data_IF_763287962554
#
_entry.id   IF_763287962554
#
_cell.length_a   1.000
_cell.length_b   1.000
_cell.length_c   1.000
_cell.angle_alpha   90.00
_cell.angle_beta   90.00
_cell.angle_gamma   90.00
#
_symmetry.space_group_name_H-M   'P 1'
#
loop_
_entity.id
_entity.type
_entity.pdbx_description
1 polymer ?
#
# COMPACT_ATOMS: atom_id res chain seq x y z
N UNK A 1 7.07 18.63 3.10
CA UNK A 1 5.80 18.03 3.03
C UNK A 1 6.11 18.53 4.53
N UNK A 2 5.38 19.37 5.14
CA UNK A 2 4.77 19.76 6.41
C UNK A 2 4.18 18.73 7.01
N UNK A 3 4.38 17.44 6.94
CA UNK A 3 3.44 16.46 7.82
C UNK A 3 3.17 16.65 9.54
N UNK A 4 3.95 17.28 9.83
CA UNK A 4 3.59 18.55 11.09
C UNK A 4 3.40 19.66 10.67
N UNK A 5 2.13 19.67 10.90
CA UNK A 5 1.16 20.95 10.17
C UNK A 5 1.44 22.04 11.53
N UNK A 6 1.77 21.71 12.92
CA UNK A 6 2.02 22.38 13.96
C UNK A 6 3.43 22.61 13.98
N UNK A 7 4.32 22.65 13.19
CA UNK A 7 6.02 22.43 13.10
C UNK A 7 6.47 22.59 14.55
N UNK A 8 5.66 21.14 15.41
CA UNK A 8 6.23 21.06 16.98
C UNK A 8 7.79 20.00 16.55
N UNK A 9 8.03 19.67 15.25
CA UNK A 9 8.64 18.29 15.09
C UNK A 9 8.14 17.05 15.33
N UNK A 10 6.56 16.89 15.74
CA UNK A 10 6.29 15.88 15.74
C UNK A 10 5.07 15.59 15.13
N UNK A 11 4.60 14.55 14.65
CA UNK A 11 3.31 14.00 13.48
C UNK A 11 2.29 13.41 14.45
N UNK A 12 1.09 13.82 15.15
CA UNK A 12 0.17 13.24 15.49
C UNK A 12 -0.79 12.35 14.59
N UNK A 13 -0.96 11.78 14.83
CA UNK A 13 -2.17 10.98 14.08
C UNK A 13 -3.29 11.55 13.15
N UNK A 14 -3.56 12.67 13.64
CA UNK A 14 -4.68 13.19 13.46
C UNK A 14 -3.92 14.39 12.07
N UNK A 15 -3.04 14.58 12.38
CA UNK A 15 -2.29 15.77 11.45
C UNK A 15 -1.97 14.82 10.05
N UNK A 16 -1.44 13.59 10.72
CA UNK A 16 -0.93 12.57 9.10
C UNK A 16 -2.29 12.46 8.60
N UNK A 17 -3.41 11.98 9.29
CA UNK A 17 -4.55 11.65 8.49
C UNK A 17 -5.36 12.93 7.61
N UNK A 18 -4.96 13.96 8.03
CA UNK A 18 -5.61 15.45 7.73
C UNK A 18 -4.36 15.48 6.46
N UNK A 19 -3.01 15.55 6.42
CA UNK A 19 -2.12 15.65 5.54
C UNK A 19 -2.72 14.70 4.21
N UNK A 20 -2.89 13.38 4.71
CA UNK A 20 -2.74 12.49 3.42
C UNK A 20 -4.28 12.61 2.62
N UNK A 21 -5.32 13.19 3.75
CA UNK A 21 -6.26 13.71 2.93
C UNK A 21 -6.02 14.70 1.80
N UNK A 22 -5.62 16.11 2.77
CA UNK A 22 -5.30 17.00 1.39
C UNK A 22 -4.37 16.97 0.30
N UNK A 23 -3.37 15.89 0.51
CA UNK A 23 -2.66 15.57 -0.87
C UNK A 23 -2.59 14.31 -1.48
N UNK A 24 -3.43 13.02 -0.69
CA UNK A 24 -3.62 11.73 -1.85
C UNK A 24 -4.99 11.42 -2.13
N UNK A 25 -6.00 11.85 -1.36
CA UNK A 25 -7.28 11.91 -1.72
C UNK A 25 -7.61 12.77 -3.36
N UNK A 26 -8.38 11.80 -4.66
CA UNK A 26 -8.64 11.89 -5.57
C UNK A 26 -7.20 12.61 -6.86
N UNK A 27 -6.25 12.18 -5.81
CA UNK A 27 -4.87 12.57 -6.94
C UNK A 27 -4.19 11.41 -7.43
N UNK A 28 -3.78 11.47 -8.42
CA UNK A 28 -2.90 10.41 -9.07
C UNK A 28 -1.57 10.27 -8.24
N UNK A 29 -0.99 9.25 -8.62
CA UNK A 29 0.45 9.28 -8.12
C UNK A 29 1.61 10.56 -8.35
N UNK A 30 1.37 10.68 -9.33
CA UNK A 30 1.99 11.87 -10.21
C UNK A 30 1.71 13.43 -9.41
N UNK A 31 0.64 13.28 -8.72
CA UNK A 31 0.64 14.43 -7.98
C UNK A 31 1.01 14.92 -6.77
N UNK A 32 1.59 13.42 -6.46
CA UNK A 32 1.75 13.21 -4.86
C UNK A 32 2.98 13.90 -4.42
N UNK A 33 3.28 14.25 -3.34
CA UNK A 33 4.65 15.09 -2.96
C UNK A 33 5.40 14.13 -2.99
N UNK A 34 6.57 15.15 -3.19
CA UNK A 34 7.69 14.00 -3.42
C UNK A 34 8.08 12.79 -2.75
N UNK A 35 8.06 13.73 -0.89
CA UNK A 35 8.64 12.66 0.60
C UNK A 35 7.84 11.41 -0.03
N UNK A 36 6.31 11.42 -0.64
CA UNK A 36 5.53 10.44 -0.27
C UNK A 36 5.99 9.26 -1.68
N UNK A 37 6.41 9.65 -2.71
CA UNK A 37 6.80 9.49 -3.77
C UNK A 37 8.13 8.59 -3.26
N UNK A 38 9.01 9.25 -2.98
CA UNK A 38 10.19 8.54 -2.08
C UNK A 38 10.14 7.32 -0.98
N UNK A 39 8.98 7.66 -0.75
CA UNK A 39 8.29 6.38 0.30
C UNK A 39 8.06 5.16 -0.39
N UNK A 40 7.01 5.34 -1.31
CA UNK A 40 6.31 4.63 -1.77
C UNK A 40 7.34 4.23 -2.51
N UNK A 41 8.64 4.20 -3.42
CA UNK A 41 9.26 3.82 -4.39
C UNK A 41 10.50 2.94 -2.84
N UNK A 42 10.82 3.37 -2.05
CA UNK A 42 11.48 2.60 -1.21
C UNK A 42 10.84 1.67 -0.40
N UNK A 43 9.42 1.66 -0.11
CA UNK A 43 8.44 0.51 -0.39
C UNK A 43 8.66 -0.50 -0.95
N UNK A 44 8.45 -0.37 -2.39
CA UNK A 44 8.47 -1.20 -3.19
C UNK A 44 9.84 -2.06 -3.50
N UNK A 45 11.12 -1.29 -3.25
CA UNK A 45 12.28 -1.96 -3.26
C UNK A 45 12.64 -2.87 -1.92
N UNK A 46 11.76 -2.57 -1.24
CA UNK A 46 11.83 -3.29 0.24
C UNK A 46 11.41 -4.60 0.32
N UNK A 47 9.88 -5.02 -0.61
CA UNK A 47 8.94 -5.80 -1.02
C UNK A 47 9.54 -7.03 -2.06
N UNK A 48 10.41 -5.95 -3.10
CA UNK A 48 10.99 -7.02 -4.20
C UNK A 48 12.32 -6.84 -3.91
N UNK A 49 12.21 -8.14 -3.87
CA UNK A 49 13.72 -8.66 -2.50
C UNK A 49 14.80 -9.16 -3.25
N UNK A 50 14.25 -9.86 -4.99
CA UNK A 50 14.99 -10.33 -5.68
C UNK A 50 15.37 -8.92 -6.86
N UNK A 51 15.40 -8.12 -6.95
CA UNK A 51 15.45 -6.56 -7.60
C UNK A 51 15.49 -6.97 -9.34
N UNK A 52 14.29 -8.17 -9.38
CA UNK A 52 13.31 -7.83 -11.05
C UNK A 52 12.62 -7.06 -11.01
N UNK A 53 12.46 -6.30 -10.16
CA UNK A 53 11.27 -4.82 -10.25
C UNK A 53 9.73 -5.06 -10.46
N UNK A 54 9.60 -6.67 -9.75
CA UNK A 54 8.07 -7.23 -10.04
C UNK A 54 7.59 -7.85 -8.82
N UNK A 55 6.80 -7.05 -7.84
CA UNK A 55 6.70 -8.01 -6.40
C UNK A 55 5.51 -9.25 -7.11
N UNK A 56 6.36 -10.24 -6.65
CA UNK A 56 5.27 -11.62 -7.23
C UNK A 56 4.74 -12.17 -6.02
N UNK A 57 4.34 -13.58 -5.94
CA UNK A 57 3.47 -13.58 -4.71
C UNK A 57 3.92 -14.16 -3.49
N UNK A 58 4.72 -14.80 -3.70
CA UNK A 58 5.86 -15.21 -2.32
C UNK A 58 6.70 -13.84 -2.13
N UNK A 59 7.31 -12.71 -2.69
CA UNK A 59 7.66 -11.65 -2.20
C UNK A 59 6.45 -11.05 -1.11
N UNK A 60 5.07 -10.74 -1.91
CA UNK A 60 4.18 -9.99 -1.61
C UNK A 60 3.41 -10.88 -0.39
N UNK A 61 3.90 -12.76 -0.01
CA UNK A 61 3.34 -13.39 1.19
C UNK A 61 4.63 -13.16 2.15
N UNK A 62 5.84 -13.20 1.86
CA UNK A 62 6.56 -12.95 2.74
C UNK A 62 6.78 -11.58 3.76
N UNK A 63 6.50 -10.10 2.89
CA UNK A 63 5.98 -8.92 3.27
C UNK A 63 4.83 -9.07 4.26
N UNK A 64 3.84 -10.06 3.78
CA UNK A 64 2.20 -9.83 5.04
C UNK A 64 2.73 -10.49 6.32
N UNK A 65 3.36 -11.54 6.21
CA UNK A 65 3.81 -12.56 6.93
C UNK A 65 5.24 -11.87 8.22
N UNK A 66 5.59 -11.31 7.74
CA UNK A 66 6.36 -10.43 8.21
C UNK A 66 6.23 -9.15 9.63
N UNK A 67 4.67 -8.22 9.02
CA UNK A 67 4.19 -7.46 9.12
C UNK A 67 3.22 -7.67 10.17
N UNK A 68 2.19 -8.89 9.54
CA UNK A 68 0.78 -9.19 10.83
C UNK A 68 1.25 -10.65 11.01
N UNK A 69 0.43 -11.00 11.85
CA UNK A 69 0.56 -12.48 12.97
C UNK A 69 -0.44 -12.47 11.61
N UNK A 70 -0.51 -13.60 11.10
CA UNK A 70 -1.31 -14.42 9.65
C UNK A 70 -1.15 -15.53 9.63
N UNK A 71 -2.64 -16.27 10.80
CA UNK A 71 -2.98 -17.56 10.48
C UNK A 71 -3.00 -18.27 9.24
N UNK A 72 -3.88 -17.78 8.03
CA UNK A 72 -4.15 -18.76 7.48
C UNK A 72 -3.24 -18.35 6.00
N UNK A 73 -2.72 -18.61 5.25
CA UNK A 73 -1.62 -18.53 3.92
C UNK A 73 -2.62 -18.45 2.90
N UNK A 74 -3.72 -19.46 2.45
CA UNK A 74 -4.13 -18.84 1.44
C UNK A 74 -5.10 -17.97 1.56
N UNK A 75 -5.88 -17.03 2.42
CA UNK A 75 -6.05 -16.22 2.56
C UNK A 75 -4.95 -14.81 1.98
N UNK A 76 -4.23 -14.88 2.78
CA UNK A 76 -3.01 -13.92 1.72
C UNK A 76 -2.75 -14.86 -0.16
N UNK A 77 -2.85 -15.63 -0.11
CA UNK A 77 -2.64 -16.24 -1.89
C UNK A 77 -4.12 -15.23 -2.34
N UNK A 78 -5.21 -15.18 -1.90
CA UNK A 78 -7.00 -14.94 -2.62
C UNK A 78 -6.41 -13.41 -2.50
N UNK A 79 -6.20 -12.28 -1.08
CA UNK A 79 -5.51 -11.25 -1.34
C UNK A 79 -5.09 -11.26 -2.73
N UNK A 80 -3.61 -11.81 -2.72
CA UNK A 80 -2.82 -10.95 -4.22
C UNK A 80 -3.35 -11.24 -5.08
N UNK A 81 -4.12 -12.31 -5.18
CA UNK A 81 -5.52 -12.78 -6.47
C UNK A 81 -6.46 -11.98 -6.88
N UNK A 82 -6.87 -11.17 -5.67
CA UNK A 82 -7.90 -10.08 -5.64
C UNK A 82 -7.24 -8.40 -6.20
N UNK A 83 -5.77 -8.48 -5.79
CA UNK A 83 -5.13 -6.97 -6.25
C UNK A 83 -4.77 -7.08 -7.36
N UNK A 84 -4.40 -8.26 -7.95
CA UNK A 84 -3.88 -8.52 -9.58
C UNK A 84 -5.13 -8.18 -10.51
N UNK A 85 -4.69 -7.37 -11.21
CA UNK A 85 -5.36 -7.39 -12.52
C UNK A 85 -4.72 -8.28 -13.71
N UNK A 86 -5.54 -8.80 -14.96
CA UNK A 86 -5.19 -9.64 -16.07
C UNK A 86 -3.65 -9.27 -16.44
N UNK A 87 -3.20 -8.31 -16.68
CA UNK A 87 -1.65 -7.58 -16.76
C UNK A 87 -0.65 -7.80 -16.07
N UNK A 88 -0.87 -7.40 -14.88
CA UNK A 88 0.07 -7.89 -13.43
C UNK A 88 -0.10 -9.78 -13.56
N UNK A 89 -1.04 -10.39 -13.54
CA UNK A 89 -1.07 -12.12 -13.64
C UNK A 89 -0.18 -12.44 -14.83
N UNK A 90 -0.43 -11.51 -16.15
CA UNK A 90 0.56 -12.13 -17.36
C UNK A 90 2.05 -12.04 -17.24
N UNK A 91 2.41 -10.79 -16.14
CA UNK A 91 3.63 -10.11 -15.83
C UNK A 91 4.46 -10.97 -14.94
N UNK A 92 3.26 -11.57 -14.09
CA UNK A 92 4.23 -12.34 -13.07
C UNK A 92 3.49 -11.55 -11.68
N UNK A 93 3.40 -10.66 -11.72
CA UNK A 93 3.26 -9.64 -10.60
C UNK A 93 2.89 -8.43 -10.36
N UNK A 94 3.21 -7.58 -9.65
CA UNK A 94 3.03 -6.10 -9.58
C UNK A 94 4.58 -5.53 -9.88
N UNK A 95 4.81 -4.44 -11.33
CA UNK A 95 6.12 -3.55 -11.17
C UNK A 95 5.57 -2.19 -10.62
N UNK A 96 6.60 -2.18 -10.42
CA UNK A 96 6.81 -0.60 -9.64
C UNK A 96 5.96 0.92 -9.98
N UNK A 97 5.36 0.68 -11.60
CA UNK A 97 4.41 1.86 -11.82
C UNK A 97 3.13 1.31 -11.33
N UNK A 98 2.32 0.21 -11.57
CA UNK A 98 1.41 -0.93 -10.97
C UNK A 98 0.93 -0.38 -9.23
N UNK A 99 2.13 -0.76 -8.57
CA UNK A 99 2.38 -0.72 -7.38
C UNK A 99 1.96 0.74 -6.46
N UNK A 100 2.78 1.85 -7.36
CA UNK A 100 2.58 3.43 -7.44
C UNK A 100 0.71 3.92 -7.45
N UNK A 101 0.47 3.15 -8.58
CA UNK A 101 -0.90 3.72 -8.98
C UNK A 101 -1.34 2.85 -7.82
N UNK A 102 -1.40 1.45 -7.68
CA UNK A 102 -2.25 0.90 -6.45
C UNK A 102 -2.32 1.58 -4.69
N UNK A 103 -1.19 2.30 -4.54
CA UNK A 103 -0.65 2.68 -3.12
C UNK A 103 -1.83 4.18 -3.51
N UNK A 104 -2.08 5.11 -4.73
CA UNK A 104 -2.59 5.92 -4.73
C UNK A 104 -3.86 6.01 -4.87
N UNK A 105 -4.43 4.59 -4.97
CA UNK A 105 -5.67 4.06 -4.97
C UNK A 105 -5.91 3.39 -3.47
N UNK A 106 -5.42 3.54 -2.81
CA UNK A 106 -5.38 3.05 -1.28
C UNK A 106 -5.65 4.18 -0.20
N UNK A 107 -4.72 5.20 -0.38
CA UNK A 107 -4.54 6.72 0.05
C UNK A 107 -6.26 7.11 -0.29
N UNK A 108 -6.50 6.79 -1.65
CA UNK A 108 -6.99 8.41 -1.56
C UNK A 108 -8.36 8.69 -2.51
N UNK A 109 -8.96 6.51 -2.70
CA UNK A 109 -10.19 6.46 -3.43
C UNK A 109 -10.77 5.92 -2.12
N UNK A 110 -12.01 6.78 -1.84
CA UNK A 110 -12.94 6.12 -1.11
C UNK A 110 -14.14 5.03 -1.33
N UNK A 111 -13.52 4.18 -3.00
CA UNK A 111 -14.36 2.95 -3.17
C UNK A 111 -13.81 1.94 -2.53
N UNK A 112 -14.42 1.10 -1.64
CA UNK A 112 -13.94 -0.06 -0.42
C UNK A 112 -14.36 -1.87 -1.78
N UNK A 113 -14.97 -1.38 -2.78
CA UNK A 113 -14.36 -2.29 -4.08
C UNK A 113 -13.26 -2.26 -4.83
N UNK A 114 -12.56 -1.74 -4.94
CA UNK A 114 -11.55 -1.11 -5.36
C UNK A 114 -10.35 -2.01 -4.78
N UNK A 115 -9.34 -3.13 -6.03
CA UNK A 115 -8.66 -4.06 -5.72
C UNK A 115 -7.15 -3.20 -4.64
N UNK A 116 -6.83 -2.20 -4.49
CA UNK A 116 -6.22 -1.49 -3.94
C UNK A 116 -6.06 -1.59 -2.39
N UNK A 117 -7.85 -2.22 -1.88
CA UNK A 117 -7.71 -2.62 -0.33
C UNK A 117 -6.81 -3.77 -0.05
N UNK A 118 -6.19 -4.39 -1.11
CA UNK A 118 -5.98 -5.75 -0.52
C UNK A 118 -3.95 -5.31 -0.46
N UNK A 119 -3.85 -4.15 -0.90
CA UNK A 119 -2.24 -3.60 -1.27
C UNK A 119 -1.31 -4.37 -0.03
N UNK A 120 -2.12 -4.16 1.54
CA UNK A 120 -0.81 -4.71 2.52
C UNK A 120 -1.54 -6.19 3.37
N UNK A 121 -1.88 -7.10 2.46
CA UNK A 121 -3.04 -8.36 2.89
C UNK A 121 -4.08 -8.52 2.76
N UNK A 122 -4.72 -9.62 3.19
CA UNK A 122 -6.08 -9.87 3.84
C UNK A 122 -6.56 -9.33 4.57
N UNK A 123 -8.45 -8.28 3.86
CA UNK A 123 -8.84 -7.83 4.87
C UNK A 123 -9.60 -9.03 5.64
N UNK A 124 -8.84 -8.48 7.27
CA UNK A 124 -9.45 -9.23 8.21
C UNK A 124 -10.60 -8.56 8.94
N UNK A 125 -11.38 -9.33 9.43
CA UNK A 125 -12.94 -9.12 10.15
C UNK A 125 -12.27 -8.72 12.15
N UNK A 126 -10.57 -8.37 11.94
CA UNK A 126 -10.22 -8.13 13.19
C UNK A 126 -10.72 -6.40 14.01
N UNK A 127 -11.32 -6.69 14.75
CA UNK A 127 -12.36 -5.38 15.16
C UNK A 127 -11.40 -4.61 15.46
N UNK A 128 -10.61 -3.20 15.02
CA UNK A 128 -9.42 -2.42 15.15
C UNK A 128 -10.12 -1.75 16.95
N UNK A 129 -9.85 -2.12 17.92
CA UNK A 129 -10.02 -1.77 19.05
C UNK A 129 -9.38 -0.57 18.85
N UNK A 130 -9.53 0.90 18.88
CA UNK A 130 -8.80 2.07 19.25
C UNK A 130 -8.56 1.74 20.83
N UNK A 131 -7.84 0.98 21.17
CA UNK A 131 -7.51 1.27 22.80
C UNK A 131 -6.26 3.09 22.77
#
# INVERSE_FOLDING_TARGET
MYLCLQNDGKITVEEFKRAVQQCCVGRSYEDFPQAMKMFIDSNFKMVDMNDDGIIAADEYRYNCVTKFAIDDIEAVDEAFDNLLSDDDRRRGGLTLSRYQELYAQFLGNPDEECPAVYLFGPLSDIPINYE
#
